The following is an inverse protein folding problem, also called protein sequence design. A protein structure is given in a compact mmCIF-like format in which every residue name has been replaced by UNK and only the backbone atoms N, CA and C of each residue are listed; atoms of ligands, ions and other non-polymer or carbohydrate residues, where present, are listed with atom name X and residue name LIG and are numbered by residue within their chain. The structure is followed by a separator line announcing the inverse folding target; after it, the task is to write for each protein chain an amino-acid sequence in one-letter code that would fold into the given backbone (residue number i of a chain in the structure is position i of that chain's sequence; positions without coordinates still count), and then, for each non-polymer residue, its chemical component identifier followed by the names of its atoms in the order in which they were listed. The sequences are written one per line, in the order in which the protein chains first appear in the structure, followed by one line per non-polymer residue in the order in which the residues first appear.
data_IF_232421883132
#
_entry.id   IF_232421883132
#
_cell.length_a   1.000
_cell.length_b   1.000
_cell.length_c   1.000
_cell.angle_alpha   90.00
_cell.angle_beta   90.00
_cell.angle_gamma   90.00
#
_symmetry.space_group_name_H-M   'P 1'
#
loop_
_entity.id
_entity.type
_entity.pdbx_description
1 polymer ?
#
# COMPACT_ATOMS: atom_id res chain seq x y z
N UNK A 1 1.56 -28.45 -8.78
CA UNK A 1 0.93 -27.77 -8.41
C UNK A 1 1.65 -26.22 -8.47
N UNK A 2 1.83 -25.46 -9.38
CA UNK A 2 2.32 -24.34 -9.53
C UNK A 2 2.26 -23.33 -10.56
N UNK A 3 0.90 -22.78 -11.01
CA UNK A 3 0.76 -21.89 -11.80
C UNK A 3 -0.50 -21.24 -11.92
N UNK A 4 -0.78 -20.62 -10.85
CA UNK A 4 -1.63 -19.73 -9.94
C UNK A 4 -0.77 -18.56 -9.14
N UNK A 5 0.52 -18.70 -8.59
CA UNK A 5 1.70 -17.61 -8.08
C UNK A 5 2.05 -16.91 -9.44
N UNK A 6 2.89 -16.87 -10.55
CA UNK A 6 3.14 -16.16 -11.22
C UNK A 6 2.14 -15.41 -12.06
N UNK A 7 0.84 -15.55 -12.35
CA UNK A 7 -0.20 -14.26 -12.46
C UNK A 7 -0.58 -13.03 -11.44
N UNK A 8 -0.66 -13.53 -9.98
CA UNK A 8 -0.62 -11.92 -9.01
C UNK A 8 0.82 -11.54 -9.46
N UNK A 9 2.04 -12.15 -9.63
CA UNK A 9 3.00 -11.23 -9.61
C UNK A 9 3.42 -10.47 -10.63
N UNK A 10 2.65 -11.21 -12.17
CA UNK A 10 2.24 -10.23 -13.28
C UNK A 10 1.62 -8.97 -13.25
N UNK A 11 0.06 -9.37 -12.65
CA UNK A 11 -0.46 -8.43 -12.51
C UNK A 11 -0.16 -7.59 -11.24
N UNK A 12 1.05 -7.74 -10.81
CA UNK A 12 0.71 -6.48 -9.66
C UNK A 12 2.18 -5.22 -10.28
N UNK A 13 3.32 -6.52 -10.64
CA UNK A 13 4.13 -5.88 -11.43
C UNK A 13 3.58 -4.93 -13.16
N UNK A 14 2.50 -5.53 -13.46
CA UNK A 14 1.89 -4.46 -14.68
C UNK A 14 0.95 -3.59 -13.97
N UNK A 15 0.14 -3.72 -12.88
CA UNK A 15 -0.55 -2.20 -12.28
C UNK A 15 0.69 -1.51 -11.93
N UNK A 16 2.06 -1.43 -11.26
CA UNK A 16 3.20 -0.51 -10.58
C UNK A 16 3.16 -0.34 -11.79
N UNK A 17 3.85 -0.73 -13.24
CA UNK A 17 4.44 -0.08 -14.49
C UNK A 17 3.50 0.45 -14.97
N UNK A 18 1.97 0.71 -15.05
CA UNK A 18 1.08 1.46 -15.72
C UNK A 18 0.61 2.62 -14.43
N UNK A 19 1.21 2.68 -13.39
CA UNK A 19 0.91 3.31 -12.55
C UNK A 19 2.20 4.63 -13.01
N UNK A 20 3.10 4.89 -13.46
CA UNK A 20 4.39 5.12 -13.77
C UNK A 20 4.36 6.63 -14.69
N UNK A 21 3.14 6.30 -15.68
CA UNK A 21 3.01 6.98 -16.91
C UNK A 21 2.01 8.22 -16.91
N UNK A 22 1.39 7.92 -15.32
CA UNK A 22 0.30 9.65 -15.79
C UNK A 22 -0.05 10.38 -14.43
N UNK A 23 0.03 11.65 -15.03
CA UNK A 23 0.08 12.50 -14.13
C UNK A 23 -1.05 13.36 -13.46
N UNK A 24 -0.99 13.04 -11.70
CA UNK A 24 -2.41 13.00 -11.07
C UNK A 24 -3.19 14.48 -11.53
N UNK A 25 -4.67 14.64 -11.55
CA UNK A 25 -5.32 15.66 -11.88
C UNK A 25 -7.03 14.40 -10.96
N UNK A 26 -8.08 15.59 -10.15
CA UNK A 26 -9.15 14.88 -9.51
C UNK A 26 -9.60 13.59 -9.67
N UNK A 27 -10.23 12.74 -8.65
CA UNK A 27 -10.25 11.37 -8.87
C UNK A 27 -11.29 10.97 -9.17
N UNK A 28 -11.15 10.83 -11.05
CA UNK A 28 -11.71 9.86 -12.06
C UNK A 28 -12.96 9.43 -11.68
N UNK A 29 -13.25 8.28 -10.40
CA UNK A 29 -14.33 7.45 -10.33
C UNK A 29 -15.16 8.49 -9.41
N UNK A 30 -14.59 9.17 -8.99
CA UNK A 30 -15.85 10.06 -8.20
C UNK A 30 -16.63 11.36 -9.40
N UNK A 31 -16.57 11.37 -10.21
CA UNK A 31 -17.55 11.42 -11.39
C UNK A 31 -18.63 10.79 -11.57
N UNK A 32 -18.47 9.19 -11.78
CA UNK A 32 -19.41 8.29 -11.84
C UNK A 32 -20.00 7.94 -10.87
N UNK A 33 -21.07 7.78 -10.82
CA UNK A 33 -21.91 7.12 -9.81
C UNK A 33 -22.00 5.31 -9.88
N UNK A 34 -21.38 4.90 -8.83
CA UNK A 34 -21.25 3.42 -8.76
C UNK A 34 -21.95 3.00 -7.68
N UNK A 35 -22.75 1.75 -7.86
CA UNK A 35 -23.63 0.63 -7.10
C UNK A 35 -22.58 -0.64 -7.29
N UNK A 36 -21.60 -1.00 -6.10
CA UNK A 36 -20.49 -1.93 -6.10
C UNK A 36 -21.08 -2.82 -5.12
N UNK A 37 -21.27 -4.06 -6.04
CA UNK A 37 -21.56 -5.56 -5.66
C UNK A 37 -20.24 -6.33 -5.72
N UNK A 38 -20.50 -7.16 -4.59
CA UNK A 38 -18.84 -8.42 -4.33
C UNK A 38 -19.41 -8.86 -4.89
N UNK A 39 -18.51 -9.63 -5.69
CA UNK A 39 -18.72 -10.65 -6.52
C UNK A 39 -17.53 -12.00 -6.74
N UNK A 40 -16.80 -11.74 -6.06
CA UNK A 40 -15.79 -12.85 -5.45
C UNK A 40 -14.75 -12.32 -4.27
N UNK A 41 -14.61 -13.08 -4.04
CA UNK A 41 -13.55 -12.99 -2.54
C UNK A 41 -12.17 -14.39 -2.37
N UNK A 42 -11.10 -13.51 -1.94
CA UNK A 42 -10.33 -14.85 -1.44
C UNK A 42 -9.47 -14.38 -0.41
N UNK A 43 -8.91 -15.10 0.51
CA UNK A 43 -8.37 -14.70 2.10
C UNK A 43 -7.05 -15.65 1.96
N UNK A 44 -6.08 -14.81 2.20
CA UNK A 44 -4.83 -15.38 1.78
C UNK A 44 -3.86 -15.36 3.50
N UNK A 45 -3.83 -16.55 4.48
CA UNK A 45 -3.27 -16.09 5.51
C UNK A 45 -1.73 -15.22 5.41
N UNK A 46 -1.42 -14.79 5.64
CA UNK A 46 0.15 -14.04 5.33
C UNK A 46 1.14 -14.04 6.73
N UNK A 47 2.68 -14.48 5.90
CA UNK A 47 3.29 -14.88 7.24
C UNK A 47 4.01 -13.04 7.78
N UNK A 48 3.89 -11.80 7.11
CA UNK A 48 4.43 -10.92 6.64
C UNK A 48 3.70 -10.01 5.91
N UNK A 49 3.48 -8.67 6.11
CA UNK A 49 2.72 -7.73 4.92
C UNK A 49 3.84 -7.88 3.88
N UNK A 50 3.04 -8.30 2.87
CA UNK A 50 3.25 -8.19 1.81
C UNK A 50 3.05 -6.47 1.30
N UNK A 51 2.05 -5.79 1.74
CA UNK A 51 1.90 -4.31 1.60
C UNK A 51 2.58 -3.99 2.62
N UNK A 52 3.72 -2.99 3.07
CA UNK A 52 4.13 -2.41 4.20
C UNK A 52 3.84 -1.52 4.06
N UNK A 53 3.05 -0.98 3.76
CA UNK A 53 2.49 0.57 3.71
C UNK A 53 2.04 1.04 4.82
N UNK A 54 1.28 0.74 5.80
CA UNK A 54 1.11 0.82 7.27
C UNK A 54 2.28 1.03 8.53
N UNK A 55 3.42 0.11 7.69
CA UNK A 55 3.91 -0.06 8.52
C UNK A 55 5.22 0.71 8.62
N UNK A 56 5.55 1.06 7.68
CA UNK A 56 6.02 2.91 6.91
C UNK A 56 5.73 3.42 7.58
N UNK A 57 4.18 4.10 7.80
CA UNK A 57 3.30 5.16 8.04
C UNK A 57 4.14 5.29 9.36
N UNK A 58 3.62 3.85 10.33
CA UNK A 58 3.88 3.63 11.76
C UNK A 58 5.36 4.50 12.16
N UNK A 59 6.44 4.05 11.32
CA UNK A 59 7.35 4.91 11.55
C UNK A 59 7.71 6.33 11.32
N UNK A 60 6.74 6.72 10.48
CA UNK A 60 6.95 8.38 10.40
C UNK A 60 6.26 8.83 11.39
N UNK A 61 5.11 8.47 11.62
CA UNK A 61 4.07 9.04 12.97
C UNK A 61 5.23 9.14 14.18
N UNK A 62 5.65 8.00 14.54
CA UNK A 62 5.73 7.55 15.87
C UNK A 62 7.30 8.33 16.34
N UNK A 63 7.76 8.37 17.53
CA UNK A 63 8.93 8.94 18.41
C UNK A 63 9.63 8.14 17.82
N UNK A 64 10.28 7.16 17.57
CA UNK A 64 11.46 6.67 17.14
C UNK A 64 12.66 7.79 17.09
N UNK A 65 13.39 7.00 17.54
CA UNK A 65 14.94 7.85 17.27
C UNK A 65 15.59 7.25 15.58
N UNK A 66 16.27 8.13 15.13
CA UNK A 66 16.93 8.02 14.15
C UNK A 66 17.56 6.54 13.85
N UNK A 67 17.43 5.98 12.80
CA UNK A 67 18.29 4.87 12.70
C UNK A 67 18.61 4.03 11.58
N UNK A 68 20.15 3.38 11.32
CA UNK A 68 20.52 3.25 10.16
C UNK A 68 20.28 1.72 10.32
N UNK A 69 19.34 0.76 10.30
CA UNK A 69 18.45 -0.34 10.57
C UNK A 69 17.59 -0.54 11.03
N UNK A 70 16.72 -0.95 10.18
CA UNK A 70 15.33 -1.76 10.68
C UNK A 70 15.55 -3.58 9.93
N UNK A 71 15.20 -4.30 10.85
CA UNK A 71 15.23 -5.80 12.11
C UNK A 71 13.90 -6.15 11.69
N UNK A 72 13.14 -6.65 10.28
CA UNK A 72 11.96 -7.24 10.22
C UNK A 72 12.17 -8.97 10.45
N UNK A 73 11.46 -9.25 11.31
CA UNK A 73 11.36 -10.64 11.71
C UNK A 73 10.25 -11.17 11.33
N UNK A 74 10.22 -12.18 10.66
CA UNK A 74 9.22 -12.99 9.87
C UNK A 74 8.95 -14.95 10.49
N UNK A 75 8.34 -15.11 10.85
CA UNK A 75 8.14 -16.30 11.71
C UNK A 75 7.56 -17.39 10.88
N UNK A 76 8.21 -16.59 9.58
CA UNK A 76 8.32 -18.51 8.27
C UNK A 76 8.68 -18.46 6.95
N UNK A 77 9.62 -19.27 6.75
CA UNK A 77 10.76 -19.35 5.54
C UNK A 77 10.74 -19.99 4.45
N UNK A 78 8.78 -19.78 3.64
CA UNK A 78 8.65 -19.31 2.62
C UNK A 78 8.46 -18.86 1.51
N UNK A 79 7.23 -18.07 2.22
CA UNK A 79 7.20 -16.60 1.46
C UNK A 79 7.77 -15.35 1.39
N UNK A 80 8.44 -15.55 2.99
CA UNK A 80 9.22 -14.13 3.06
C UNK A 80 10.66 -13.99 2.05
N UNK A 81 11.01 -15.26 2.06
CA UNK A 81 12.28 -15.44 0.75
C UNK A 81 12.02 -15.13 -0.54
N UNK A 82 10.27 -15.41 -0.84
CA UNK A 82 10.49 -14.60 -2.34
C UNK A 82 10.25 -13.11 -2.34
N UNK A 83 8.81 -12.89 -1.14
CA UNK A 83 9.00 -11.17 -1.30
C UNK A 83 9.88 -10.35 -0.66
N UNK A 84 10.93 -11.19 0.71
CA UNK A 84 11.36 -10.48 1.09
C UNK A 84 12.82 -9.05 0.36
N UNK A 85 13.67 -10.33 -0.73
CA UNK A 85 14.45 -9.49 -1.26
C UNK A 85 13.84 -8.98 -2.50
N UNK A 86 12.64 -8.99 -2.95
CA UNK A 86 12.08 -8.52 -4.05
C UNK A 86 10.80 -7.73 -4.20
N UNK A 87 10.03 -7.67 -2.97
CA UNK A 87 8.89 -6.83 -2.41
C UNK A 87 9.69 -5.49 -1.59
N UNK A 88 10.09 -5.67 -1.22
CA UNK A 88 11.09 -4.78 -0.82
C UNK A 88 11.69 -3.64 -1.64
N UNK A 89 12.42 -4.10 -2.83
CA UNK A 89 13.18 -3.54 -3.92
C UNK A 89 11.92 -2.63 -4.52
N UNK A 90 11.32 -2.90 -5.22
CA UNK A 90 10.53 -1.65 -5.82
C UNK A 90 10.13 -0.59 -5.09
N UNK A 91 9.79 -0.87 -3.39
CA UNK A 91 9.22 0.54 -2.58
C UNK A 91 10.04 1.03 -2.75
N UNK A 92 11.87 0.74 -2.21
CA UNK A 92 12.93 1.57 -2.03
C UNK A 92 13.58 2.31 -3.38
N UNK A 93 13.03 1.42 -5.09
CA UNK A 93 13.68 1.24 -6.15
C UNK A 93 12.89 1.90 -6.95
N UNK A 94 11.46 2.27 -6.79
CA UNK A 94 10.27 2.89 -6.93
C UNK A 94 11.11 4.74 -6.84
N UNK A 95 11.99 5.12 -7.54
CA UNK A 95 12.94 5.89 -7.43
C UNK A 95 12.29 6.96 -6.80
N UNK A 96 13.16 7.67 -6.08
CA UNK A 96 13.38 8.82 -4.84
C UNK A 96 12.11 9.74 -6.01
N UNK A 97 12.38 10.09 -7.24
CA UNK A 97 11.86 10.72 -8.39
C UNK A 97 10.35 10.87 -8.36
N UNK A 98 9.79 8.98 -8.77
CA UNK A 98 8.53 8.79 -9.16
C UNK A 98 7.78 8.59 -7.97
N UNK A 99 8.25 8.37 -6.57
CA UNK A 99 7.37 8.52 -5.08
C UNK A 99 7.41 9.99 -4.62
N UNK A 100 8.69 10.66 -5.10
CA UNK A 100 8.47 12.05 -5.30
C UNK A 100 7.41 12.63 -6.03
N UNK A 101 6.83 12.42 -7.34
CA UNK A 101 6.05 12.89 -8.16
C UNK A 101 4.63 12.33 -7.79
N UNK A 102 4.76 11.42 -7.42
CA UNK A 102 3.29 10.63 -6.90
C UNK A 102 3.25 11.14 -5.33
N UNK A 103 3.84 11.55 -4.88
CA UNK A 103 3.74 12.76 -3.87
C UNK A 103 3.43 13.91 -3.63
N UNK A 104 4.06 14.25 -4.66
CA UNK A 104 3.91 15.67 -5.06
C UNK A 104 2.75 15.83 -6.07
N UNK A 105 1.56 15.01 -6.59
CA UNK A 105 1.10 15.39 -7.25
C UNK A 105 -0.41 14.66 -6.24
N UNK A 106 -0.45 13.80 -5.95
CA UNK A 106 -1.31 13.45 -4.86
C UNK A 106 -1.37 14.02 -2.89
N UNK A 107 -0.25 14.08 -2.49
CA UNK A 107 -0.28 14.53 -1.38
C UNK A 107 -1.43 15.78 -0.81
N UNK A 108 -1.85 16.35 -0.10
CA UNK A 108 -2.38 17.25 0.98
C UNK A 108 -1.42 18.26 1.28
N UNK A 109 -1.91 19.20 0.58
CA UNK A 109 -0.17 20.52 0.44
C UNK A 109 0.15 20.88 1.89
N UNK A 110 -0.66 19.98 2.81
CA UNK A 110 0.66 20.08 3.70
C UNK A 110 0.95 18.38 4.43
N UNK A 111 2.21 18.08 4.25
CA UNK A 111 2.75 17.03 4.89
C UNK A 111 3.09 17.43 6.22
N UNK A 112 3.05 16.57 7.59
CA UNK A 112 3.41 16.98 8.56
C UNK A 112 5.11 17.82 8.32
N UNK A 113 5.00 18.60 9.44
CA UNK A 113 6.39 19.16 9.29
C UNK A 113 7.70 18.46 9.56
N UNK A 114 7.56 17.50 10.24
CA UNK A 114 8.91 16.41 10.48
C UNK A 114 8.64 15.75 9.34
N UNK A 115 8.06 15.32 8.36
CA UNK A 115 7.96 14.27 7.47
C UNK A 115 9.74 14.17 6.71
N UNK A 116 9.94 15.43 6.34
CA UNK A 116 10.66 15.33 5.64
C UNK A 116 11.87 15.22 6.45
N UNK A 117 11.88 15.58 7.31
CA UNK A 117 13.54 14.90 8.48
C UNK A 117 13.29 13.33 8.38
N UNK A 118 12.30 13.10 9.20
CA UNK A 118 11.80 11.43 9.42
C UNK A 118 12.71 10.73 7.57
N UNK A 119 11.41 11.38 6.72
CA UNK A 119 12.08 11.04 5.21
C UNK A 119 13.84 10.18 5.55
N UNK A 120 14.28 11.94 5.72
CA UNK A 120 16.25 11.75 5.42
C UNK A 120 16.56 10.61 5.85
N UNK A 121 16.55 10.40 7.48
CA UNK A 121 17.29 9.34 7.68
C UNK A 121 16.64 7.83 7.49
N UNK A 122 15.11 7.35 7.07
CA UNK A 122 14.58 6.44 6.66
C UNK A 122 15.14 5.64 5.42
N UNK A 123 15.13 7.28 4.73
CA UNK A 123 15.86 6.70 3.34
C UNK A 123 17.44 5.88 2.79
N UNK A 124 18.06 6.35 4.47
CA UNK A 124 19.11 5.35 4.45
C UNK A 124 19.46 4.08 5.55
N UNK A 125 18.34 3.93 6.10
CA UNK A 125 17.94 2.93 7.27
C UNK A 125 18.02 1.72 5.94
N UNK A 126 19.09 0.78 6.57
CA UNK A 126 19.33 -0.70 6.07
C UNK A 126 18.18 -1.48 6.17
N UNK A 127 17.44 -2.14 5.45
CA UNK A 127 16.48 -3.51 5.92
C UNK A 127 16.93 -4.40 6.06
N UNK A 128 17.37 -5.04 6.88
CA UNK A 128 17.05 -6.48 6.87
C UNK A 128 16.29 -7.54 7.77
N UNK A 129 16.36 -8.60 6.87
CA UNK A 129 15.30 -10.13 7.04
C UNK A 129 15.67 -10.67 8.15
N UNK A 130 15.01 -11.17 9.15
CA UNK A 130 15.36 -12.12 9.96
C UNK A 130 14.29 -13.20 10.33
N UNK A 131 14.72 -14.59 9.90
CA UNK A 131 14.09 -15.55 9.73
C UNK A 131 14.81 -16.28 11.26
N UNK A 132 13.47 -17.39 11.36
CA UNK A 132 14.14 -18.05 12.41
C UNK A 132 14.86 -18.81 12.87
N UNK A 133 16.07 -19.06 11.64
CA UNK A 133 17.67 -19.41 11.44
C UNK A 133 18.27 -18.49 11.95
N UNK A 134 18.37 -16.90 11.69
CA UNK A 134 18.94 -16.13 12.14
C UNK A 134 18.70 -15.69 12.90
N UNK A 135 20.26 -15.98 13.78
CA UNK A 135 20.45 -15.39 14.80
C UNK A 135 20.52 -13.87 15.01
N UNK A 136 19.26 -13.47 16.18
CA UNK A 136 18.70 -12.50 16.09
C UNK A 136 20.10 -11.57 17.51
N UNK A 137 20.79 -12.26 18.08
CA UNK A 137 21.98 -11.50 18.96
C UNK A 137 22.64 -11.25 18.48
N UNK A 138 23.28 -11.93 16.96
CA UNK A 138 24.29 -11.59 16.39
C UNK A 138 24.17 -10.12 15.49
N UNK A 139 22.94 -10.02 14.84
CA UNK A 139 22.22 -8.91 14.34
C UNK A 139 22.15 -7.66 15.43
N UNK A 140 22.03 -7.80 16.91
CA UNK A 140 21.74 -6.88 17.44
C UNK A 140 23.78 -6.72 17.65
N UNK A 141 24.08 -7.22 17.82
CA UNK A 141 25.42 -7.20 18.52
C UNK A 141 26.40 -6.49 17.59
N UNK A 142 26.10 -7.10 16.38
CA UNK A 142 26.51 -5.54 15.28
C UNK A 142 25.93 -4.53 15.02
N UNK A 143 24.93 -3.82 15.91
CA UNK A 143 24.46 -2.64 15.91
C UNK A 143 25.13 -1.69 16.53
N UNK A 144 24.97 -0.80 15.62
CA UNK A 144 26.32 0.51 16.83
C UNK A 144 24.58 0.54 18.37
N UNK A 145 25.20 1.09 19.85
CA UNK A 145 24.92 1.82 20.76
C UNK A 145 24.54 3.06 20.39
N UNK A 146 24.50 3.78 19.82
CA UNK A 146 24.37 5.05 19.41
C UNK A 146 23.14 5.22 18.59
N UNK A 147 23.08 4.56 17.93
CA UNK A 147 21.79 4.20 16.58
C UNK A 147 21.37 2.56 16.85
N UNK A 148 20.79 2.12 17.99
CA UNK A 148 19.54 0.93 18.34
C UNK A 148 18.90 0.77 16.91
N UNK A 149 19.01 -0.63 16.34
CA UNK A 149 18.30 -1.14 15.45
C UNK A 149 16.50 -0.51 15.87
N UNK A 150 15.57 -0.64 14.87
CA UNK A 150 14.37 -0.72 14.96
C UNK A 150 13.93 -2.09 14.30
N UNK A 151 13.46 -3.14 15.20
CA UNK A 151 12.95 -4.29 15.19
C UNK A 151 11.60 -4.71 15.11
N UNK A 152 11.33 -5.00 14.04
CA UNK A 152 9.62 -5.02 13.77
C UNK A 152 9.26 -6.64 13.34
N UNK A 153 8.07 -7.18 13.91
CA UNK A 153 7.34 -8.20 13.03
C UNK A 153 5.77 -7.59 13.22
N UNK A 154 5.42 -9.01 12.27
CA UNK A 154 4.00 -8.73 11.85
C UNK A 154 3.88 -10.13 12.06
N UNK A 155 2.21 -9.91 13.04
CA UNK A 155 1.69 -11.09 13.23
C UNK A 155 -0.15 -11.26 12.74
N UNK A 156 -0.53 -12.46 12.60
CA UNK A 156 -2.14 -12.24 11.85
C UNK A 156 -2.07 -11.21 10.62
N UNK A 157 -1.09 -11.81 10.22
CA UNK A 157 -1.11 -10.79 8.67
C UNK A 157 -2.29 -12.04 7.47
N UNK A 158 -3.34 -11.04 7.26
CA UNK A 158 -4.38 -11.78 5.96
C UNK A 158 -4.36 -10.61 4.55
N UNK A 159 -4.19 -10.82 3.59
CA UNK A 159 -4.21 -10.96 2.44
C UNK A 159 -5.74 -11.13 2.23
N UNK A 160 -6.52 -10.41 2.25
CA UNK A 160 -7.95 -10.04 1.18
C UNK A 160 -7.52 -9.72 -0.18
N UNK A 161 -8.24 -10.45 -1.77
CA UNK A 161 -8.04 -10.02 -2.64
C UNK A 161 -10.24 -9.96 -2.74
N UNK A 162 -10.41 -9.25 -3.20
CA UNK A 162 -11.61 -8.84 -3.24
C UNK A 162 -12.15 -8.16 -4.60
N UNK A 163 -13.10 -8.63 -5.24
CA UNK A 163 -14.00 -8.19 -6.69
C UNK A 163 -14.95 -7.35 -6.82
N UNK A 164 -15.24 -6.34 -7.18
CA UNK A 164 -16.69 -5.87 -7.37
C UNK A 164 -16.98 -5.64 -8.88
N UNK A 165 -18.60 -5.68 -9.00
CA UNK A 165 -18.71 -5.04 -10.42
C UNK A 165 -19.49 -4.00 -10.07
N UNK A 166 -20.01 -2.86 -10.84
CA UNK A 166 -20.83 -1.67 -10.54
C UNK A 166 -21.81 -2.24 -11.78
N UNK A 167 -23.00 -2.31 -10.80
CA UNK A 167 -24.30 -2.55 -11.46
C UNK A 167 -24.80 -1.40 -12.17
N UNK A 168 -24.55 -0.18 -12.02
CA UNK A 168 -25.13 1.07 -12.87
C UNK A 168 -24.18 1.04 -14.42
N UNK A 169 -22.97 0.28 -14.39
CA UNK A 169 -22.84 0.10 -15.55
C UNK A 169 -22.97 -0.86 -16.46
N UNK A 170 -23.97 -1.34 -15.68
CA UNK A 170 -23.97 -3.22 -16.44
C UNK A 170 -22.88 -3.79 -16.22
N UNK A 171 -22.39 -4.26 -15.24
CA UNK A 171 -21.00 -5.10 -14.40
C UNK A 171 -19.85 -4.66 -15.28
N UNK A 172 -19.44 -3.74 -16.46
CA UNK A 172 -18.52 -3.07 -17.03
C UNK A 172 -17.54 -2.67 -16.36
N UNK A 173 -17.68 -1.97 -15.34
CA UNK A 173 -16.67 -1.26 -14.55
C UNK A 173 -16.61 -2.47 -13.35
N UNK A 174 -15.30 -2.81 -13.18
CA UNK A 174 -14.72 -3.60 -12.32
C UNK A 174 -13.73 -3.37 -11.46
N UNK A 175 -13.63 -3.13 -9.87
CA UNK A 175 -12.66 -2.48 -9.00
C UNK A 175 -12.38 -4.08 -8.33
N UNK A 176 -11.20 -4.13 -8.13
CA UNK A 176 -10.04 -5.23 -7.70
C UNK A 176 -9.09 -4.42 -6.07
N UNK A 177 -9.97 -4.96 -5.24
CA UNK A 177 -9.33 -4.84 -3.99
C UNK A 177 -8.18 -5.60 -3.22
N UNK A 178 -6.96 -5.15 -2.84
CA UNK A 178 -6.18 -6.33 -2.52
C UNK A 178 -6.34 -5.34 -1.26
N UNK A 179 -6.53 -6.02 -0.16
CA UNK A 179 -6.54 -5.27 1.55
C UNK A 179 -5.86 -6.39 1.92
N UNK A 180 -4.71 -5.80 3.04
CA UNK A 180 -4.28 -6.53 3.92
C UNK A 180 -4.38 -6.04 5.15
N UNK A 181 -4.64 -6.46 6.19
CA UNK A 181 -4.62 -6.29 7.50
C UNK A 181 -3.33 -7.08 8.19
N UNK A 182 -2.77 -6.51 9.04
CA UNK A 182 -1.58 -6.75 10.00
C UNK A 182 -1.88 -6.25 10.76
N UNK A 183 -1.31 -6.80 12.37
CA UNK A 183 -0.81 -6.24 13.24
C UNK A 183 0.84 -6.33 13.14
N UNK A 184 1.42 -5.50 13.51
CA UNK A 184 2.74 -4.98 13.30
C UNK A 184 3.32 -4.60 14.58
N UNK A 185 4.51 -4.93 15.53
CA UNK A 185 5.16 -4.56 16.86
C UNK A 185 6.36 -4.05 16.42
N UNK A 186 6.63 -2.73 16.88
CA UNK A 186 8.05 -2.16 16.79
C UNK A 186 8.24 -2.30 17.60
N UNK A 187 10.00 -2.65 18.37
CA UNK A 187 10.55 -2.26 19.04
C UNK A 187 12.14 -1.32 19.08
N UNK A 188 12.29 -0.43 19.75
CA UNK A 188 13.91 0.36 19.45
C UNK A 188 14.39 0.23 21.33
N UNK A 189 15.60 0.00 21.31
CA UNK A 189 16.25 -0.27 22.17
C UNK A 189 17.18 0.60 22.48
N UNK A 190 16.61 1.89 22.26
CA UNK A 190 17.40 3.11 23.07
C UNK A 190 17.38 3.38 24.47
N UNK A 191 18.19 4.35 25.04
CA UNK A 191 18.00 4.97 26.43
C UNK A 191 16.98 4.80 26.66
N UNK A 192 16.02 5.32 26.09
CA UNK A 192 14.70 5.30 26.23
C UNK A 192 14.43 4.10 25.09
N UNK A 193 13.55 3.07 25.44
CA UNK A 193 13.20 1.94 25.06
C UNK A 193 11.48 2.39 24.42
N UNK A 194 11.30 2.36 22.92
CA UNK A 194 9.79 2.46 22.44
C UNK A 194 9.54 1.12 22.08
N UNK A 195 8.62 0.55 22.65
CA UNK A 195 7.65 -0.29 22.12
C UNK A 195 6.29 0.01 21.60
N UNK A 196 5.77 -0.08 20.22
CA UNK A 196 4.48 0.31 19.63
C UNK A 196 3.99 -1.18 19.21
N UNK A 197 2.61 -1.42 19.20
CA UNK A 197 1.70 -2.39 18.42
C UNK A 197 0.83 -1.14 18.01
N UNK A 198 0.65 -1.54 16.61
CA UNK A 198 -0.07 -1.08 15.58
C UNK A 198 -1.17 -2.17 15.49
N UNK A 199 -2.31 -2.08 14.95
CA UNK A 199 -3.39 -3.02 13.95
C UNK A 199 -3.25 -2.49 12.85
N UNK A 200 -3.22 -2.68 11.69
CA UNK A 200 -3.04 -1.81 10.29
C UNK A 200 -3.67 -2.33 9.37
N UNK A 201 -3.93 -1.20 8.68
CA UNK A 201 -5.08 -2.16 7.39
C UNK A 201 -4.48 -0.94 6.17
N UNK A 202 -3.69 -1.60 5.08
CA UNK A 202 -3.25 -1.28 3.86
C UNK A 202 -4.18 -2.12 2.68
N UNK A 203 -4.37 -1.39 1.40
CA UNK A 203 -4.81 -1.27 0.67
C UNK A 203 -4.27 -1.01 -0.75
N UNK A 204 -4.73 -2.02 -1.99
CA UNK A 204 -4.58 -1.60 -3.22
C UNK A 204 -5.80 -1.56 -3.92
N UNK A 205 -6.16 -0.70 -4.64
CA UNK A 205 -7.43 -0.50 -5.13
C UNK A 205 -7.53 -0.23 -6.54
N UNK A 206 -7.94 -1.04 -8.01
CA UNK A 206 -7.54 -0.71 -9.01
C UNK A 206 -9.61 -0.76 -9.99
N UNK A 207 -9.66 0.33 -10.64
CA UNK A 207 -10.96 0.02 -10.81
C UNK A 207 -10.83 0.37 -12.28
N UNK A 208 -11.49 -0.85 -13.38
CA UNK A 208 -11.20 -0.48 -14.91
C UNK A 208 -12.55 -0.51 -15.59
N UNK A 209 -12.84 -0.44 -16.86
CA UNK A 209 -13.87 -0.49 -17.54
C UNK A 209 -13.98 -1.23 -18.42
N UNK A 210 -14.34 -2.41 -18.68
CA UNK A 210 -14.34 -3.45 -19.81
C UNK A 210 -12.85 -3.92 -19.68
N UNK A 211 -12.69 -4.37 -18.38
CA UNK A 211 -11.11 -5.22 -18.02
C UNK A 211 -10.10 -3.99 -18.51
N UNK A 212 -10.00 -3.72 -19.89
CA UNK A 212 -8.68 -3.03 -20.14
C UNK A 212 -8.60 -1.87 -20.24
N UNK A 213 -9.92 -0.99 -19.81
CA UNK A 213 -9.49 0.39 -19.37
C UNK A 213 -9.35 1.13 -17.83
N UNK A 214 -8.00 0.93 -17.79
CA UNK A 214 -7.86 1.58 -16.41
C UNK A 214 -8.18 3.07 -16.47
N UNK A 215 -9.02 3.42 -15.15
CA UNK A 215 -9.87 4.21 -14.95
C UNK A 215 -8.94 4.75 -13.43
N UNK A 216 -8.48 3.95 -12.55
CA UNK A 216 -8.22 4.50 -11.63
C UNK A 216 -7.06 3.61 -10.53
N UNK A 217 -6.12 4.22 -10.04
CA UNK A 217 -5.59 3.16 -9.44
C UNK A 217 -4.71 3.85 -7.99
N UNK A 218 -5.18 3.00 -6.73
CA UNK A 218 -5.25 3.54 -5.44
C UNK A 218 -4.55 2.92 -4.57
N UNK A 219 -4.10 3.09 -3.79
CA UNK A 219 -3.55 2.70 -2.11
C UNK A 219 -3.53 3.65 -1.07
N UNK A 220 -3.59 2.99 -0.67
CA UNK A 220 -3.39 3.28 1.67
C UNK A 220 -2.64 2.28 2.24
N UNK A 221 -2.66 2.72 3.50
CA UNK A 221 -2.18 4.25 4.25
C UNK A 221 -0.68 4.81 3.37
N UNK A 222 -0.54 6.03 2.72
CA UNK A 222 1.01 6.68 2.77
C UNK A 222 0.62 7.97 4.02
N UNK A 223 1.56 8.08 4.49
CA UNK A 223 1.46 8.81 5.65
C UNK A 223 0.02 8.81 6.39
N UNK A 224 -0.79 7.82 6.71
CA UNK A 224 -2.01 7.67 6.59
C UNK A 224 -3.03 8.10 6.02
N UNK A 225 -2.19 8.69 4.64
CA UNK A 225 -3.33 9.31 3.60
C UNK A 225 -3.86 8.31 2.54
N UNK A 226 -4.44 7.96 1.66
CA UNK A 226 -4.88 7.77 0.41
C UNK A 226 -3.92 7.91 -0.73
N UNK A 227 -3.75 7.63 -1.63
CA UNK A 227 -3.07 7.78 -2.69
C UNK A 227 -4.01 7.87 -4.31
N UNK A 228 -3.52 8.28 -5.53
CA UNK A 228 -4.39 8.08 -6.36
C UNK A 228 -3.20 8.11 -7.81
N UNK A 229 -2.10 6.87 -7.72
CA UNK A 229 -1.51 7.43 -8.88
C UNK A 229 -2.06 7.54 -10.58
N UNK A 230 -3.00 6.77 -10.78
CA UNK A 230 -3.58 7.18 -11.76
C UNK A 230 -5.21 7.30 -11.76
N UNK A 231 -5.35 8.29 -12.40
CA UNK A 231 -7.15 8.97 -12.77
C UNK A 231 -7.39 9.19 -13.68
N UNK A 232 -8.12 8.85 -14.88
CA UNK A 232 -8.49 8.87 -15.85
C UNK A 232 -9.10 9.26 -16.46
N UNK A 233 -9.43 10.70 -16.27
CA UNK A 233 -10.96 11.81 -15.88
C UNK A 233 -11.63 12.14 -17.40
N UNK A 234 -10.57 11.91 -18.01
CA UNK A 234 -11.17 11.85 -19.64
C UNK A 234 -11.87 10.82 -20.57
N UNK A 235 -11.12 9.85 -19.72
CA UNK A 235 -12.34 8.49 -19.83
C UNK A 235 -13.33 8.62 -18.94
N UNK A 236 -13.55 8.72 -17.53
CA UNK A 236 -14.62 8.84 -17.51
C UNK A 236 -15.88 9.65 -17.67
N UNK A 237 -15.31 10.74 -17.94
CA UNK A 237 -16.09 12.32 -18.35
C UNK A 237 -16.53 11.85 -20.22
N UNK A 238 -15.51 10.93 -20.86
CA UNK A 238 -16.25 10.58 -22.06
C UNK A 238 -17.34 9.76 -22.10
N UNK A 239 -16.69 8.21 -21.38
CA UNK A 239 -17.83 7.23 -20.90
C UNK A 239 -19.21 7.88 -20.26
N UNK A 240 -19.52 8.65 -19.59
CA UNK A 240 -20.96 9.57 -18.91
C UNK A 240 -21.24 10.16 -20.27
N UNK A 241 -20.57 10.80 -20.78
CA UNK A 241 -21.33 11.65 -22.07
C UNK A 241 -22.07 11.06 -23.01
N UNK A 242 -21.00 9.50 -22.96
CA UNK A 242 -21.57 8.25 -24.14
C UNK A 242 -22.76 7.45 -23.09
N UNK A 243 -23.21 7.76 -22.53
CA UNK A 243 -24.52 7.28 -21.01
C UNK A 243 -24.09 5.87 -20.84
N UNK A 244 -22.54 5.39 -21.07
CA UNK A 244 -21.90 4.08 -20.37
C UNK A 244 -22.34 4.18 -18.84
N UNK A 245 -21.65 5.25 -18.15
CA UNK A 245 -21.34 5.59 -16.84
C UNK A 245 -22.54 6.69 -16.69
N UNK A 246 -23.38 6.65 -15.61
CA UNK A 246 -24.16 7.30 -14.52
C UNK A 246 -23.37 8.34 -14.33
N UNK A 247 -23.51 9.44 -14.46
CA UNK A 247 -23.28 10.74 -13.60
C UNK A 247 -23.36 10.78 -12.27
N UNK A 248 -22.58 11.48 -10.97
CA UNK A 248 -22.75 11.27 -9.53
C UNK A 248 -23.57 12.68 -9.58
N UNK A 249 -24.70 12.78 -8.74
CA UNK A 249 -25.59 13.59 -8.94
C UNK A 249 -25.74 14.36 -7.62
N UNK A 250 -24.69 14.37 -6.86
CA UNK A 250 -24.89 15.28 -5.21
C UNK A 250 -24.04 16.19 -4.56
N UNK A 251 -23.79 16.62 -4.31
CA UNK A 251 -22.90 17.51 -3.81
C UNK A 251 -22.18 17.59 -2.44
N UNK A 252 -21.68 16.52 -1.81
CA UNK A 252 -20.76 16.34 -0.84
C UNK A 252 -19.56 15.61 -1.36
N UNK A 253 -18.58 16.88 -1.39
CA UNK A 253 -16.85 16.07 -2.02
C UNK A 253 -16.36 16.19 -0.90
N UNK A 254 -17.12 15.18 0.20
CA UNK A 254 -15.99 14.87 0.95
C UNK A 254 -15.38 13.42 0.00
N UNK A 255 -13.70 13.89 -0.09
CA UNK A 255 -12.72 13.33 -0.78
C UNK A 255 -12.18 11.54 0.31
N UNK A 256 -13.14 12.29 0.97
CA UNK A 256 -12.72 11.10 2.08
C UNK A 256 -14.08 9.44 2.00
N UNK A 257 -15.34 9.99 1.73
CA UNK A 257 -16.21 9.13 1.59
C UNK A 257 -16.00 7.68 0.53
N UNK A 258 -14.78 8.02 0.19
CA UNK A 258 -14.90 6.76 -0.48
C UNK A 258 -14.24 5.37 0.29
N UNK A 259 -15.27 5.14 1.24
CA UNK A 259 -15.35 3.64 1.73
C UNK A 259 -14.92 2.68 0.90
N UNK A 260 -13.88 1.74 1.54
CA UNK A 260 -13.96 1.17 0.06
C UNK A 260 -15.28 0.05 0.66
N UNK A 261 -15.87 -0.33 -0.67
CA UNK A 261 -16.90 -1.29 -0.37
C UNK A 261 -16.98 -2.37 0.71
N UNK A 262 -17.75 -2.78 1.65
CA UNK A 262 -17.92 -3.43 2.40
C UNK A 262 -17.51 -4.25 2.12
N UNK A 263 -15.99 -4.99 2.23
CA UNK A 263 -15.66 -6.76 2.10
C UNK A 263 -16.10 -8.05 3.03
N UNK A 264 -17.40 -8.23 2.55
CA UNK A 264 -18.12 -9.23 2.93
C UNK A 264 -17.89 -10.50 3.39
#
# INVERSE_FOLDING_TARGET
MSKSNSAVIFVFLFAVLLASFFPAKLIACSLAKHDWVQIGKIEIPTAAPLLPLAEFSMLFTENFSETEEIIWVSEHNIFSALFGKHALFPLTRLSKTQIESWLVSGLPTELPKDYEQKRSWLSKAKVALATPKTNLKSLLAASSAENPPIIMGSANSVLQIAFFADENSNCRCIQTVILQKSSTRAVQLAEKPVIKEVSSVSYISVVTFDIKNLMSFSFYPLSGLRVFPVSNEELVSKLISIGLLKYRTVEEQTPESYNLPEIK
#
